data_IF_932740928920
#
_entry.id   IF_932740928920
#
_cell.length_a   1.000
_cell.length_b   1.000
_cell.length_c   1.000
_cell.angle_alpha   90.00
_cell.angle_beta   90.00
_cell.angle_gamma   90.00
#
_symmetry.space_group_name_H-M   'P 1'
#
loop_
_entity.id
_entity.type
_entity.pdbx_description
1 polymer ?
#
# COMPACT_ATOMS: atom_id res chain seq x y z
N UNK A 1 -15.52 2.70 -17.63
CA UNK A 1 -14.76 3.61 -17.63
C UNK A 1 -15.29 5.20 -16.99
N UNK A 2 -16.58 5.11 -17.59
CA UNK A 2 -17.46 6.68 -17.22
C UNK A 2 -17.87 6.92 -15.67
N UNK A 3 -18.02 5.43 -15.13
CA UNK A 3 -18.77 5.19 -13.56
C UNK A 3 -16.92 5.32 -12.40
N UNK A 4 -16.06 4.84 -12.88
CA UNK A 4 -14.66 5.14 -12.76
C UNK A 4 -14.26 6.50 -12.27
N UNK A 5 -14.65 7.40 -13.65
CA UNK A 5 -14.05 8.61 -13.85
C UNK A 5 -14.98 9.34 -12.44
N UNK A 6 -16.14 9.37 -12.90
CA UNK A 6 -17.36 9.54 -11.79
C UNK A 6 -16.39 9.73 -10.59
N UNK A 7 -16.41 8.46 -10.07
CA UNK A 7 -16.00 8.33 -8.91
C UNK A 7 -14.57 9.01 -8.23
N UNK A 8 -13.72 8.75 -9.52
CA UNK A 8 -12.01 9.07 -9.04
C UNK A 8 -11.89 10.81 -8.47
N UNK A 9 -13.53 11.58 -9.14
CA UNK A 9 -13.48 13.10 -9.77
C UNK A 9 -14.42 13.20 -8.06
N UNK A 10 -14.95 12.48 -7.19
CA UNK A 10 -15.54 12.48 -5.99
C UNK A 10 -14.71 11.98 -4.91
N UNK A 11 -14.09 11.22 -5.04
CA UNK A 11 -12.73 10.47 -4.26
C UNK A 11 -11.75 11.28 -3.42
N UNK A 12 -11.04 11.41 -2.90
CA UNK A 12 -9.67 11.93 -2.12
C UNK A 12 -8.69 11.25 -2.34
N UNK A 13 -8.52 9.62 -2.53
CA UNK A 13 -7.64 9.16 -2.98
C UNK A 13 -8.21 7.79 -3.00
N UNK A 14 -6.86 7.19 -3.27
CA UNK A 14 -7.36 5.28 -3.49
C UNK A 14 -6.59 4.62 -3.02
N UNK A 15 -6.98 3.65 -2.39
CA UNK A 15 -5.83 2.43 -1.61
C UNK A 15 -6.17 0.82 -2.17
N UNK A 16 -5.00 0.27 -2.89
CA UNK A 16 -5.02 -0.81 -3.46
C UNK A 16 -4.30 -2.14 -2.42
N UNK A 17 -5.77 -2.89 -1.76
CA UNK A 17 -5.22 -3.66 -0.64
C UNK A 17 -4.47 -4.95 -1.17
N UNK A 18 -3.85 -5.55 -0.12
CA UNK A 18 -3.42 -7.19 -0.58
C UNK A 18 -4.37 -7.48 -0.99
N UNK A 19 -4.19 -9.02 -1.44
CA UNK A 19 -4.87 -10.00 -1.37
C UNK A 19 -4.47 -11.05 -2.64
N UNK A 20 -5.27 -12.38 -3.67
CA UNK A 20 -4.21 -13.10 -4.07
C UNK A 20 -5.38 -13.26 -5.50
N UNK A 21 -5.66 -12.45 -5.86
CA UNK A 21 -5.71 -12.29 -7.84
C UNK A 21 -4.47 -12.23 -8.61
N UNK A 22 -4.97 -11.96 -9.41
CA UNK A 22 -3.95 -11.93 -10.71
C UNK A 22 -3.88 -10.45 -10.84
N UNK A 23 -2.33 -9.90 -11.14
CA UNK A 23 -1.96 -8.34 -11.20
C UNK A 23 -1.88 -7.74 -12.61
N UNK A 24 -2.73 -8.77 -13.58
CA UNK A 24 -2.30 -8.93 -15.14
C UNK A 24 -4.01 -8.95 -15.47
N UNK A 25 -4.58 -9.49 -15.24
CA UNK A 25 -5.80 -10.20 -15.74
C UNK A 25 -7.35 -10.40 -15.02
N UNK A 26 -7.00 -9.26 -13.77
CA UNK A 26 -8.02 -9.65 -12.75
C UNK A 26 -8.95 -8.26 -12.93
N UNK A 27 -10.30 -8.86 -12.23
CA UNK A 27 -11.07 -7.03 -12.52
C UNK A 27 -10.62 -5.90 -11.64
N UNK A 28 -9.48 -6.45 -10.20
CA UNK A 28 -9.05 -5.56 -9.59
C UNK A 28 -7.79 -5.10 -10.64
N UNK A 29 -7.15 -5.92 -10.96
CA UNK A 29 -5.98 -5.44 -11.99
C UNK A 29 -6.57 -3.98 -12.87
N UNK A 30 -7.72 -4.46 -13.71
CA UNK A 30 -8.81 -3.32 -14.34
C UNK A 30 -8.92 -1.98 -13.56
N UNK A 31 -9.58 -2.09 -12.18
CA UNK A 31 -10.36 -0.92 -11.43
C UNK A 31 -8.55 0.08 -11.29
N UNK A 32 -7.50 -1.13 -10.61
CA UNK A 32 -6.24 -0.09 -10.49
C UNK A 32 -5.89 0.81 -11.17
N UNK A 33 -5.40 0.11 -12.87
CA UNK A 33 -5.03 0.46 -13.67
C UNK A 33 -5.56 1.81 -13.82
N UNK A 34 -7.10 2.33 -14.39
CA UNK A 34 -8.03 3.11 -14.49
C UNK A 34 -7.25 3.97 -13.24
N UNK A 35 -7.63 3.84 -12.02
CA UNK A 35 -7.40 4.50 -11.34
C UNK A 35 -6.20 4.91 -11.46
N UNK A 36 -4.78 4.12 -11.20
CA UNK A 36 -3.58 4.52 -11.80
C UNK A 36 -3.30 5.59 -13.15
N UNK A 37 -3.42 5.37 -13.98
CA UNK A 37 -3.77 6.57 -15.49
C UNK A 37 -4.22 7.61 -14.57
N UNK A 38 -5.73 7.73 -14.44
CA UNK A 38 -6.16 8.56 -13.68
C UNK A 38 -5.28 10.03 -12.68
N UNK A 39 -4.85 8.98 -11.90
CA UNK A 39 -4.18 9.50 -10.41
C UNK A 39 -2.83 10.34 -11.30
N UNK A 40 -2.43 9.61 -12.62
CA UNK A 40 -1.06 10.35 -13.27
C UNK A 40 -1.58 11.39 -13.90
N UNK A 41 -2.77 11.52 -14.76
CA UNK A 41 -2.93 12.63 -15.18
C UNK A 41 -3.04 13.72 -14.43
N UNK A 42 -4.01 13.17 -13.16
CA UNK A 42 -4.05 14.39 -12.49
C UNK A 42 -2.99 14.86 -11.80
N UNK A 43 -2.03 14.18 -11.00
CA UNK A 43 -1.15 15.22 -10.45
C UNK A 43 -0.35 15.75 -11.94
N UNK A 44 -0.19 15.24 -12.80
CA UNK A 44 0.49 16.01 -14.05
C UNK A 44 -0.12 17.27 -14.09
N UNK A 45 -1.53 17.62 -13.80
CA UNK A 45 -2.28 18.83 -14.03
C UNK A 45 -2.39 19.76 -13.38
N UNK A 46 -1.52 19.35 -11.58
CA UNK A 46 -1.77 20.15 -10.54
C UNK A 46 -2.77 19.49 -9.44
N UNK A 47 -3.70 18.74 -10.00
CA UNK A 47 -4.06 18.05 -8.97
C UNK A 47 -4.24 16.80 -8.29
N UNK A 48 -3.83 17.03 -6.97
CA UNK A 48 -3.52 16.57 -6.16
C UNK A 48 -4.11 14.74 -5.93
N UNK A 49 -3.77 14.00 -6.46
CA UNK A 49 -4.67 12.76 -6.22
C UNK A 49 -3.37 11.57 -5.37
N UNK A 50 -3.86 11.08 -4.38
CA UNK A 50 -2.62 10.22 -3.42
C UNK A 50 -2.72 8.16 -4.00
N UNK A 51 -2.29 8.01 -4.05
CA UNK A 51 -2.56 6.36 -4.94
C UNK A 51 -1.70 5.50 -3.55
N UNK A 52 -2.27 4.68 -2.52
CA UNK A 52 -1.60 3.79 -1.64
C UNK A 52 -1.92 2.15 -2.22
N UNK A 53 -0.19 1.28 -1.82
CA UNK A 53 -0.69 0.00 -2.46
C UNK A 53 0.41 -1.05 -1.56
N UNK A 54 -0.75 -1.56 -0.88
CA UNK A 54 -0.55 -2.68 0.03
C UNK A 54 -0.40 -4.32 -0.19
N UNK A 55 0.85 -4.96 -0.23
CA UNK A 55 0.76 -6.34 -0.90
C UNK A 55 0.69 -5.91 -2.08
N UNK A 56 -0.53 -7.13 -2.18
CA UNK A 56 -0.67 -6.99 -4.13
C UNK A 56 -1.04 -5.94 -4.62
N UNK A 57 -1.84 -4.67 -3.86
CA UNK A 57 -1.56 -3.15 -4.26
C UNK A 57 0.06 -2.86 -4.29
N UNK A 58 0.79 -3.28 -4.02
CA UNK A 58 2.72 -3.08 -4.00
C UNK A 58 3.02 -3.06 -5.52
N UNK A 59 2.33 -4.79 -5.58
CA UNK A 59 2.85 -5.56 -6.64
C UNK A 59 2.27 -5.23 -7.95
N UNK A 60 1.31 -4.58 -7.91
CA UNK A 60 0.29 -3.60 -8.95
C UNK A 60 1.10 -2.62 -8.91
N UNK A 61 1.29 -1.76 -8.33
CA UNK A 61 1.89 -0.59 -8.28
C UNK A 61 3.33 -0.68 -9.45
N UNK A 62 4.27 -2.15 -8.81
CA UNK A 62 5.11 -1.69 -9.12
C UNK A 62 5.18 -2.66 -11.00
N UNK A 63 3.85 -3.44 -11.55
CA UNK A 63 3.58 -3.83 -12.42
C UNK A 63 3.08 -2.78 -13.24
N UNK A 64 2.08 -1.80 -13.01
CA UNK A 64 1.73 -0.65 -13.88
C UNK A 64 2.82 0.41 -14.04
N UNK A 65 3.71 0.49 -13.30
CA UNK A 65 5.07 1.44 -13.56
C UNK A 65 5.63 0.82 -14.79
N UNK A 66 6.47 -0.62 -14.42
CA UNK A 66 7.24 -1.23 -15.24
C UNK A 66 6.45 -1.82 -16.30
N UNK A 67 5.20 -2.03 -16.81
CA UNK A 67 4.58 -3.18 -17.34
C UNK A 67 5.12 -4.39 -17.65
N UNK A 68 5.98 -4.85 -16.69
CA UNK A 68 6.09 -6.14 -16.80
C UNK A 68 6.13 -6.80 -15.93
N UNK A 69 6.36 -8.07 -15.54
CA UNK A 69 6.12 -9.28 -14.74
C UNK A 69 7.28 -9.53 -14.04
N UNK A 70 7.80 -8.88 -13.42
CA UNK A 70 9.07 -9.03 -12.82
C UNK A 70 9.49 -9.16 -11.08
N UNK A 71 8.38 -9.72 -10.94
CA UNK A 71 8.55 -10.59 -9.22
C UNK A 71 9.34 -11.85 -9.22
N UNK A 72 9.50 -11.94 -7.83
CA UNK A 72 10.34 -13.27 -7.86
C UNK A 72 9.83 -14.12 -6.63
N UNK A 73 9.85 -15.47 -6.28
CA UNK A 73 9.48 -16.03 -5.22
C UNK A 73 10.29 -15.57 -4.42
N UNK A 74 10.02 -15.46 -3.05
CA UNK A 74 10.42 -15.10 -1.64
C UNK A 74 9.43 -16.55 -0.37
N UNK A 75 10.47 -16.50 -0.24
CA UNK A 75 9.60 -17.09 1.71
C UNK A 75 9.35 -16.07 2.93
N UNK A 76 8.45 -15.53 2.30
CA UNK A 76 7.51 -14.37 3.43
C UNK A 76 6.44 -14.36 3.92
N UNK A 77 5.65 -15.47 3.41
CA UNK A 77 4.11 -15.98 3.40
C UNK A 77 3.54 -16.32 4.96
N UNK A 78 4.33 -15.42 5.80
CA UNK A 78 3.70 -15.26 7.31
C UNK A 78 4.88 -15.53 8.63
N UNK A 79 5.28 -13.95 8.55
CA UNK A 79 6.18 -13.79 9.20
C UNK A 79 6.19 -12.17 9.76
N UNK A 80 6.95 -11.77 11.04
CA UNK A 80 7.09 -10.05 11.31
C UNK A 80 8.27 -10.49 10.89
N UNK A 81 8.53 -8.80 10.34
CA UNK A 81 10.25 -8.35 10.12
C UNK A 81 9.93 -6.73 10.50
N UNK A 82 11.26 -6.77 10.74
CA UNK A 82 11.49 -4.78 10.84
C UNK A 82 11.65 -4.49 9.64
N UNK A 83 11.99 -2.91 9.57
CA UNK A 83 12.44 -2.58 7.83
C UNK A 83 14.06 -1.98 7.83
N UNK A 84 15.06 -2.92 6.78
CA UNK A 84 15.96 -2.27 6.59
C UNK A 84 16.10 -0.88 5.67
N UNK A 85 15.91 0.59 6.73
CA UNK A 85 15.58 1.39 5.91
C UNK A 85 16.94 1.95 5.07
N UNK A 86 16.68 2.47 4.05
CA UNK A 86 17.51 3.16 2.97
C UNK A 86 18.26 4.77 3.47
N UNK A 87 19.07 4.80 2.90
CA UNK A 87 19.60 6.45 2.95
C UNK A 87 17.97 7.50 2.68
N UNK A 88 17.49 6.97 1.89
CA UNK A 88 16.25 7.43 1.01
C UNK A 88 15.17 8.53 2.32
N UNK A 89 14.95 7.64 3.42
CA UNK A 89 14.46 8.02 4.59
C UNK A 89 14.39 8.87 4.79
N UNK A 90 15.70 9.88 4.42
CA UNK A 90 16.17 10.99 5.29
C UNK A 90 15.10 12.49 4.68
N UNK A 91 15.17 12.16 3.39
CA UNK A 91 13.77 12.93 2.78
C UNK A 91 12.86 12.04 2.55
N UNK A 92 12.46 11.52 2.79
CA UNK A 92 11.06 11.17 2.33
C UNK A 92 9.84 11.82 2.84
N UNK A 93 8.68 11.69 2.21
CA UNK A 93 7.47 12.18 2.75
C UNK A 93 6.88 11.21 3.39
N UNK A 94 6.53 9.63 3.36
CA UNK A 94 6.11 9.13 4.39
C UNK A 94 6.53 8.54 5.46
N UNK A 95 7.65 9.28 5.98
CA UNK A 95 8.23 8.64 7.57
C UNK A 95 8.59 10.36 8.00
N UNK A 96 8.23 11.11 7.07
CA UNK A 96 8.74 12.34 7.86
C UNK A 96 8.15 12.88 9.22
N UNK A 97 7.07 12.96 9.46
CA UNK A 97 6.40 12.61 10.66
C UNK A 97 6.61 11.70 11.91
N UNK A 98 7.07 10.95 11.95
CA UNK A 98 7.34 10.04 12.37
C UNK A 98 8.27 10.58 13.56
N UNK A 99 8.18 9.70 15.04
CA UNK A 99 8.46 9.77 15.95
C UNK A 99 10.28 9.43 15.99
N UNK A 100 11.21 9.79 16.52
CA UNK A 100 12.67 8.98 16.19
C UNK A 100 12.61 7.87 16.60
N UNK A 101 11.87 7.90 17.82
CA UNK A 101 12.18 6.05 18.49
C UNK A 101 11.15 5.17 17.86
N UNK A 102 10.01 5.47 17.34
CA UNK A 102 8.81 4.63 16.37
C UNK A 102 10.34 4.49 15.06
N UNK A 103 10.91 5.19 14.30
CA UNK A 103 11.81 4.59 13.47
C UNK A 103 12.79 3.96 13.57
N UNK A 104 13.38 3.76 15.26
CA UNK A 104 14.51 3.33 15.62
C UNK A 104 13.56 1.59 15.74
N UNK A 105 12.54 1.66 16.58
CA UNK A 105 11.40 0.94 16.92
C UNK A 105 11.21 -0.53 15.23
N UNK A 106 10.79 0.75 14.38
CA UNK A 106 10.87 -0.03 12.97
C UNK A 106 12.00 -0.89 12.40
N UNK A 107 13.53 0.11 12.69
CA UNK A 107 14.42 -0.09 12.29
C UNK A 107 14.97 -1.79 13.27
N UNK A 108 14.49 -2.20 14.63
CA UNK A 108 15.22 -2.88 14.96
C UNK A 108 14.08 -4.24 15.61
N UNK A 109 13.04 -4.05 15.92
CA UNK A 109 11.71 -5.22 15.96
C UNK A 109 11.41 -5.61 15.13
N UNK A 110 10.84 -6.52 15.17
CA UNK A 110 9.93 -7.47 14.08
C UNK A 110 8.51 -6.71 14.18
N UNK A 111 8.03 -5.38 13.72
CA UNK A 111 6.66 -4.74 13.66
C UNK A 111 5.77 -4.61 12.52
N UNK A 112 6.30 -5.66 11.14
CA UNK A 112 5.73 -5.33 9.94
C UNK A 112 5.10 -6.68 9.42
N UNK A 113 4.00 -6.71 8.85
CA UNK A 113 3.42 -8.46 8.63
C UNK A 113 3.80 -8.65 7.49
N UNK A 114 4.20 -9.54 7.29
CA UNK A 114 4.54 -10.15 6.02
C UNK A 114 3.78 -11.34 5.80
N UNK A 115 2.83 -11.48 4.77
CA UNK A 115 2.23 -12.76 4.20
C UNK A 115 1.95 -12.65 2.37
N UNK A 116 3.23 -12.64 1.84
CA UNK A 116 3.35 -12.31 0.52
C UNK A 116 4.22 -13.75 0.05
N UNK A 117 3.97 -14.07 -1.30
CA UNK A 117 4.73 -15.11 -2.03
C UNK A 117 5.54 -14.73 -3.05
N UNK A 118 6.12 -13.38 -3.34
CA UNK A 118 6.27 -12.82 -4.53
C UNK A 118 6.91 -11.36 -3.89
N UNK A 119 8.12 -10.95 -4.22
CA UNK A 119 8.34 -9.65 -4.23
C UNK A 119 9.24 -9.11 -4.89
N UNK A 120 9.50 -7.55 -5.40
CA UNK A 120 10.48 -7.48 -6.20
C UNK A 120 12.20 -7.23 -5.53
N UNK A 121 12.84 -7.95 -6.04
CA UNK A 121 14.44 -7.91 -5.53
C UNK A 121 14.77 -6.42 -5.89
N UNK A 122 15.70 -5.97 -5.20
CA UNK A 122 16.38 -4.51 -5.42
C UNK A 122 17.26 -4.58 -6.26
N UNK A 123 17.71 -5.43 -6.43
CA UNK A 123 18.46 -5.63 -8.07
C UNK A 123 17.44 -5.85 -9.29
N UNK A 124 16.23 -6.33 -9.30
CA UNK A 124 15.67 -6.51 -9.87
C UNK A 124 14.67 -4.65 -10.57
N UNK A 125 14.59 -3.96 -9.23
CA UNK A 125 14.14 -2.66 -9.30
C UNK A 125 15.36 -1.67 -9.69
N UNK A 126 16.45 -1.97 -9.09
CA UNK A 126 18.12 -0.70 -9.69
C UNK A 126 18.47 -0.98 -11.28
N UNK A 127 18.27 -2.29 -11.66
CA UNK A 127 17.76 -2.30 -13.14
C UNK A 127 16.76 -1.92 -14.07
N UNK A 128 15.53 -1.97 -13.32
CA UNK A 128 14.87 -1.73 -14.64
C UNK A 128 14.61 0.09 -14.36
N UNK A 129 14.81 0.58 -15.64
CA UNK A 129 14.92 2.76 -15.48
C UNK A 129 13.46 3.08 -15.22
N UNK A 130 12.40 2.33 -15.45
CA UNK A 130 11.18 3.16 -15.48
C UNK A 130 10.59 2.78 -13.85
N UNK A 131 10.99 1.63 -13.26
CA UNK A 131 11.02 1.84 -11.83
C UNK A 131 12.04 2.68 -10.87
N UNK A 132 13.56 2.69 -11.67
CA UNK A 132 14.22 2.96 -10.66
C UNK A 132 13.94 4.74 -11.02
N UNK A 133 13.80 5.29 -11.80
CA UNK A 133 13.64 6.42 -11.96
C UNK A 133 12.06 7.18 -11.36
N UNK A 134 11.26 5.90 -10.98
CA UNK A 134 9.71 6.36 -10.33
C UNK A 134 9.78 6.47 -8.67
N UNK A 135 10.38 5.15 -8.32
CA UNK A 135 10.06 5.37 -6.74
C UNK A 135 11.47 5.33 -6.23
N UNK A 136 10.86 6.04 -4.97
CA UNK A 136 12.51 6.01 -3.98
C UNK A 136 12.40 4.80 -3.33
N UNK A 137 13.48 3.57 -3.17
CA UNK A 137 12.98 2.73 -2.38
C UNK A 137 13.19 3.00 -0.71
N UNK A 138 12.29 2.88 -0.29
CA UNK A 138 12.64 3.67 1.63
C UNK A 138 13.04 2.84 2.78
N UNK A 139 12.25 1.51 2.32
CA UNK A 139 13.38 0.13 2.90
C UNK A 139 13.46 -1.21 1.79
N UNK A 140 14.61 -2.07 2.70
CA UNK A 140 14.26 -3.10 2.10
C UNK A 140 14.02 -4.19 2.89
N UNK A 141 13.93 -5.68 2.76
CA UNK A 141 13.92 -6.79 3.61
C UNK A 141 14.48 -7.73 2.81
N UNK A 142 14.92 -8.67 3.97
CA UNK A 142 15.59 -10.62 3.28
C UNK A 142 14.63 -11.37 3.93
N UNK A 143 14.13 -12.74 2.73
CA UNK A 143 14.00 -13.77 3.25
C UNK A 143 15.35 -14.77 3.67
N UNK A 144 16.40 -14.33 3.74
CA UNK A 144 17.91 -14.99 3.81
C UNK A 144 18.31 -15.57 2.71
N UNK A 145 17.63 -15.22 1.32
CA UNK A 145 18.41 -15.35 -0.28
C UNK A 145 18.20 -14.10 -0.70
N UNK A 146 17.34 -13.60 -1.07
CA UNK A 146 16.74 -12.52 -1.45
C UNK A 146 16.81 -11.26 -0.75
N UNK A 147 17.20 -10.12 -1.07
CA UNK A 147 16.67 -8.84 -0.91
C UNK A 147 15.86 -8.16 -1.86
N UNK A 148 14.85 -7.80 -1.18
CA UNK A 148 13.83 -7.29 -1.31
C UNK A 148 12.82 -5.83 -1.07
N UNK A 149 12.69 -5.12 -2.11
CA UNK A 149 12.14 -3.93 -2.06
C UNK A 149 10.78 -3.95 -0.90
N UNK A 150 10.72 -3.30 0.08
CA UNK A 150 9.20 -3.46 1.53
C UNK A 150 8.52 -2.26 0.82
N UNK A 151 9.00 -1.06 1.22
CA UNK A 151 8.65 -0.06 1.27
C UNK A 151 9.10 1.57 0.01
N UNK A 152 8.19 1.39 -0.71
CA UNK A 152 8.49 3.04 -1.37
C UNK A 152 7.61 3.88 -1.68
N UNK A 153 8.25 5.59 -2.00
CA UNK A 153 7.37 6.35 -2.36
C UNK A 153 7.73 6.97 -3.75
N UNK A 154 7.29 7.46 -4.40
CA UNK A 154 7.56 7.61 -6.20
C UNK A 154 8.19 9.21 -5.92
N UNK A 155 9.13 9.33 -6.30
CA UNK A 155 9.81 10.65 -6.61
C UNK A 155 8.93 12.00 -6.73
N UNK A 156 8.15 12.17 -7.98
CA UNK A 156 7.12 13.10 -8.41
C UNK A 156 5.28 13.06 -8.00
N UNK A 157 5.16 12.13 -7.51
CA UNK A 157 3.75 11.80 -7.30
C UNK A 157 3.93 11.39 -6.00
N UNK A 158 2.30 11.65 -5.46
CA UNK A 158 1.75 10.90 -4.33
C UNK A 158 0.92 9.86 -4.09
N UNK A 159 2.39 8.66 -4.98
CA UNK A 159 2.23 7.24 -4.84
C UNK A 159 3.18 6.69 -4.14
N UNK A 160 2.42 5.82 -3.41
CA UNK A 160 2.94 5.17 -1.83
C UNK A 160 2.89 3.53 -1.86
N UNK A 161 3.79 2.71 -1.80
CA UNK A 161 3.63 1.45 -1.42
C UNK A 161 4.37 0.45 -0.37
N UNK A 162 3.82 -0.31 -0.03
CA UNK A 162 4.52 -1.33 1.38
C UNK A 162 4.17 -2.87 1.04
N UNK A 163 5.13 -3.41 0.73
CA UNK A 163 5.48 -4.70 0.47
C UNK A 163 4.27 -5.52 1.85
N UNK A 164 4.57 -4.94 2.86
CA UNK A 164 3.81 -5.73 3.73
C UNK A 164 2.75 -4.97 4.48
N UNK A 165 1.96 -5.74 5.63
CA UNK A 165 0.48 -5.23 5.98
C UNK A 165 0.38 -4.18 7.03
N UNK A 166 0.50 -3.11 7.15
CA UNK A 166 0.44 -2.03 8.46
C UNK A 166 -0.73 -2.15 8.71
N UNK A 167 -1.71 -2.87 8.23
CA UNK A 167 -3.58 -2.42 8.79
C UNK A 167 -3.33 -3.72 10.03
N UNK A 168 -2.95 -4.54 9.76
CA UNK A 168 -3.11 -6.41 10.66
C UNK A 168 -2.71 -5.58 12.07
N UNK A 169 -1.81 -4.91 12.01
CA UNK A 169 -1.50 -5.04 13.52
C UNK A 169 -2.64 -4.37 14.94
N UNK A 170 -3.45 -3.46 14.17
CA UNK A 170 -4.53 -3.33 14.71
C UNK A 170 -5.36 -4.28 15.24
N UNK A 171 -6.10 -4.63 13.49
CA UNK A 171 -7.47 -4.70 13.44
C UNK A 171 -7.19 -6.31 13.11
N UNK A 172 -6.28 -7.04 12.91
CA UNK A 172 -5.99 -8.75 12.41
C UNK A 172 -6.03 -9.93 13.83
N UNK A 173 -6.44 -10.44 14.54
CA UNK A 173 -6.14 -11.41 15.42
C UNK A 173 -6.17 -13.17 15.29
N UNK A 174 -5.54 -13.74 13.61
CA UNK A 174 -6.06 -14.60 12.86
C UNK A 174 -4.87 -15.47 13.00
N UNK A 175 -3.82 -14.83 13.32
CA UNK A 175 -2.42 -15.61 13.43
C UNK A 175 -1.58 -14.68 14.49
N UNK A 176 -0.33 -15.84 14.81
CA UNK A 176 0.46 -15.70 16.29
C UNK A 176 1.49 -15.14 15.77
N UNK A 177 1.88 -14.72 14.47
CA UNK A 177 2.87 -14.16 14.02
C UNK A 177 2.67 -12.39 13.66
N UNK A 178 1.54 -12.01 13.85
CA UNK A 178 0.93 -10.53 13.38
C UNK A 178 1.43 -9.75 14.64
N UNK A 179 2.25 -8.55 14.87
CA UNK A 179 2.77 -7.51 15.41
C UNK A 179 1.60 -7.04 16.16
N UNK A 180 1.62 -6.94 17.62
CA UNK A 180 0.51 -6.57 18.30
C UNK A 180 1.44 -5.54 19.48
N UNK A 181 2.20 -4.99 19.42
CA UNK A 181 3.35 -4.55 20.10
C UNK A 181 2.71 -2.94 20.44
N UNK A 182 2.74 -2.37 21.20
CA UNK A 182 2.20 -0.33 21.13
C UNK A 182 2.85 -0.06 19.83
N UNK A 183 4.58 -0.22 19.72
CA UNK A 183 5.39 0.73 18.51
C UNK A 183 4.49 -0.23 17.06
N UNK A 184 4.12 -1.71 17.05
CA UNK A 184 3.23 -2.06 16.03
C UNK A 184 1.55 -1.40 15.65
N UNK A 185 1.23 -1.06 16.73
CA UNK A 185 0.06 -0.48 16.49
C UNK A 185 0.38 0.88 16.65
N UNK A 186 1.20 2.01 16.73
CA UNK A 186 1.78 3.17 16.59
C UNK A 186 1.96 3.25 15.05
N UNK A 187 2.82 2.28 14.66
CA UNK A 187 3.32 1.84 13.26
C UNK A 187 1.95 2.40 11.87
N UNK A 188 1.04 1.61 12.46
CA UNK A 188 -0.38 1.16 11.82
C UNK A 188 -1.26 2.55 11.49
N UNK A 189 -1.04 3.51 12.71
CA UNK A 189 -1.89 4.67 12.80
C UNK A 189 -0.99 5.96 12.50
N UNK A 190 0.14 5.65 12.66
CA UNK A 190 1.06 6.87 11.95
C UNK A 190 1.07 6.45 10.00
N UNK A 191 1.27 5.33 9.76
CA UNK A 191 0.93 5.58 8.08
C UNK A 191 -0.47 5.76 7.70
N UNK A 192 -1.42 5.43 8.48
CA UNK A 192 -2.63 5.74 7.91
C UNK A 192 -2.66 7.30 8.31
N UNK A 193 -2.42 8.04 9.22
CA UNK A 193 -2.13 9.02 9.29
C UNK A 193 -1.42 10.64 8.40
N UNK A 194 -0.81 9.54 7.99
CA UNK A 194 0.33 10.08 6.75
C UNK A 194 -0.56 9.98 5.36
N UNK A 195 -1.38 9.33 4.75
CA UNK A 195 -1.96 9.01 3.76
C UNK A 195 -3.40 9.26 3.83
N UNK A 196 -3.90 9.60 4.65
CA UNK A 196 -5.02 11.00 5.16
C UNK A 196 -4.93 12.16 5.04
N UNK A 197 -3.73 12.51 5.31
CA UNK A 197 -2.84 13.83 5.40
C UNK A 197 -2.62 14.09 3.70
N UNK A 198 -2.43 13.03 2.88
CA UNK A 198 -1.98 12.95 1.59
C UNK A 198 -3.49 13.32 0.73
N UNK A 199 -4.25 13.08 1.26
CA UNK A 199 -5.87 12.97 0.74
C UNK A 199 -6.14 14.49 0.85
N UNK A 200 -5.92 14.73 1.99
CA UNK A 200 -6.86 15.96 2.32
C UNK A 200 -5.89 17.27 1.30
N UNK A 201 -5.38 17.27 0.41
CA UNK A 201 -4.44 17.61 -0.34
C UNK A 201 -4.96 17.88 -1.80
N UNK A 202 -6.25 17.08 -1.92
CA UNK A 202 -7.11 17.94 -2.77
C UNK A 202 -8.43 18.16 -2.53
N UNK A 203 -9.69 18.78 -3.11
CA UNK A 203 -10.70 19.08 -2.71
C UNK A 203 -12.01 18.45 -3.63
N UNK A 204 -11.96 17.24 -4.46
CA UNK A 204 -12.56 16.43 -4.48
C UNK A 204 -13.94 15.86 -3.70
N UNK A 205 -14.61 15.64 -4.50
CA UNK A 205 -16.45 15.70 -3.75
C UNK A 205 -17.29 15.04 -4.47
N UNK A 206 -18.17 14.32 -3.66
CA UNK A 206 -19.81 13.88 -4.71
C UNK A 206 -20.20 15.01 -4.85
N UNK A 207 -21.09 14.85 -6.07
CA UNK A 207 -22.14 16.16 -6.70
C UNK A 207 -22.86 16.27 -5.79
N UNK A 208 -23.73 15.35 -4.57
CA UNK A 208 -24.51 15.91 -3.61
C UNK A 208 -24.52 14.99 -2.82
N UNK A 209 -24.51 15.29 -1.50
CA UNK A 209 -24.96 14.44 -0.48
C UNK A 209 -25.57 12.96 -0.09
N UNK A 210 -26.43 13.06 -1.17
CA UNK A 210 -27.01 11.86 -1.37
C UNK A 210 -26.67 10.90 -2.28
N UNK A 211 -25.40 11.25 -3.32
CA UNK A 211 -24.53 10.16 -4.39
C UNK A 211 -23.30 9.67 -2.59
N UNK A 212 -23.14 10.42 -1.86
CA UNK A 212 -22.02 10.50 -1.10
C UNK A 212 -22.37 9.20 -0.24
N UNK A 213 -24.03 9.10 0.79
CA UNK A 213 -24.66 8.79 1.24
C UNK A 213 -24.08 7.26 0.74
N UNK A 214 -25.04 6.74 -0.75
CA UNK A 214 -25.15 5.92 -0.98
C UNK A 214 -23.75 4.71 -1.01
N UNK A 215 -22.46 5.51 -1.63
CA UNK A 215 -21.51 5.65 -1.83
C UNK A 215 -20.30 4.74 -0.26
N UNK A 216 -20.67 4.91 0.71
CA UNK A 216 -20.15 4.91 1.77
C UNK A 216 -20.18 3.43 2.44
N UNK A 217 -19.13 2.73 2.79
CA UNK A 217 -18.69 1.68 3.25
C UNK A 217 -20.02 1.45 4.33
N UNK A 218 -19.91 2.50 5.09
CA UNK A 218 -21.49 1.96 5.96
C UNK A 218 -23.06 1.81 5.81
N UNK A 219 -22.95 1.28 4.27
CA UNK A 219 -24.62 0.82 3.52
C UNK A 219 -24.04 -0.97 3.63
N UNK A 220 -22.58 -1.09 4.09
CA UNK A 220 -22.48 -2.37 3.83
C UNK A 220 -22.30 -3.36 4.99
N UNK A 221 -22.71 -4.56 5.07
CA UNK A 221 -22.51 -5.38 6.24
C UNK A 221 -21.13 -5.92 6.67
N UNK A 222 -20.14 -6.34 7.17
CA UNK A 222 -18.98 -7.04 7.51
C UNK A 222 -19.39 -9.36 7.47
N UNK A 223 -19.03 -9.94 6.91
CA UNK A 223 -19.46 -11.18 7.74
C UNK A 223 -17.87 -11.75 8.55
N UNK A 224 -18.54 -11.90 9.60
CA UNK A 224 -17.43 -12.77 10.57
C UNK A 224 -16.71 -13.96 10.06
N UNK A 225 -15.52 -13.99 9.68
CA UNK A 225 -14.77 -14.88 9.01
C UNK A 225 -12.91 -15.58 9.42
N UNK A 226 -12.79 -14.78 10.70
CA UNK A 226 -11.94 -15.44 11.26
C UNK A 226 -11.20 -16.76 11.97
N UNK A 227 -12.37 -17.66 12.05
CA UNK A 227 -12.02 -19.13 12.43
C UNK A 227 -11.33 -20.02 10.29
N UNK A 228 -11.42 -19.29 9.50
CA UNK A 228 -11.39 -19.99 8.16
C UNK A 228 -10.83 -18.79 7.25
N UNK A 229 -10.30 -17.88 7.63
CA UNK A 229 -9.64 -16.60 6.69
C UNK A 229 -8.25 -16.23 7.67
N UNK A 230 -7.91 -15.39 6.67
CA UNK A 230 -6.39 -14.30 7.33
C UNK A 230 -7.33 -13.53 8.08
N UNK A 231 -8.37 -13.09 8.08
CA UNK A 231 -9.04 -11.84 8.14
C UNK A 231 -10.26 -11.61 9.36
N UNK A 232 -10.95 -11.12 10.54
CA UNK A 232 -11.29 -11.29 11.53
C UNK A 232 -12.77 -10.83 10.47
N UNK A 233 -12.99 -9.69 9.79
CA UNK A 233 -13.99 -9.52 9.40
C UNK A 233 -13.74 -9.51 7.57
N UNK A 234 -14.74 -9.74 6.61
CA UNK A 234 -14.79 -8.92 5.42
C UNK A 234 -16.18 -8.84 4.63
N UNK A 235 -15.99 -7.68 3.84
CA UNK A 235 -16.79 -7.26 2.78
C UNK A 235 -17.37 -7.78 1.79
N UNK A 236 -18.40 -8.33 1.31
CA UNK A 236 -18.20 -9.29 0.22
C UNK A 236 -19.54 -8.36 -0.41
N UNK A 237 -19.54 -8.16 -1.56
CA UNK A 237 -20.47 -7.31 -3.02
C UNK A 237 -20.58 -7.83 -3.96
#
# INVERSE_FOLDING_TARGET
MEEYKKLFNSINGILYPGGGVSIISSGYERAAKIFYELAIEANSRGDYFPVWGTCLGFEQLMYLTSEKTILLQTNTSGMALPLNFTNEIKDSRMFKDFPAELIEDLATEALTENSHKWSLAVLTHNSNEELNMFYKVLSTNTDGKVEFVSTVEAYDYPIYGTQWHPEKNEFEWTRPYIPHSPSAIKTSFYLAQFFVSEARKNFHKFESEDEESKALIYNYNPVFTGPKSGFEQIYFF
#
